data_IF_126799072128
#
_entry.id   IF_126799072128
#
_cell.length_a   1.000
_cell.length_b   1.000
_cell.length_c   1.000
_cell.angle_alpha   90.00
_cell.angle_beta   90.00
_cell.angle_gamma   90.00
#
_symmetry.space_group_name_H-M   'P 1'
#
loop_
_entity.id
_entity.type
_entity.pdbx_description
1 polymer ?
#
# COMPACT_ATOMS: atom_id res chain seq x y z
N UNK A 1 -8.64 3.78 -25.60
CA UNK A 1 -7.49 4.00 -24.62
C UNK A 1 -7.54 3.30 -23.38
N UNK A 2 -7.85 2.06 -23.03
CA UNK A 2 -8.08 0.97 -22.00
C UNK A 2 -7.81 0.92 -21.12
N UNK A 3 -8.33 0.94 -19.57
CA UNK A 3 -7.71 0.25 -18.72
C UNK A 3 -7.92 -0.99 -18.48
N UNK A 4 -6.30 -1.35 -18.75
CA UNK A 4 -6.33 -2.60 -19.13
C UNK A 4 -6.96 -3.14 -17.44
N UNK A 5 -8.24 -4.33 -18.15
CA UNK A 5 -8.90 -5.27 -16.97
C UNK A 5 -8.60 -6.38 -16.23
N UNK A 6 -7.34 -5.68 -15.39
CA UNK A 6 -6.30 -7.38 -14.67
C UNK A 6 -5.17 -6.22 -14.14
N UNK A 7 -5.97 -5.49 -13.09
CA UNK A 7 -4.83 -4.57 -12.03
C UNK A 7 -3.65 -4.23 -12.17
N UNK A 8 -3.52 -2.71 -13.11
CA UNK A 8 -2.51 -1.91 -14.05
C UNK A 8 -0.97 -2.31 -13.21
N UNK A 9 -0.34 -2.95 -13.31
CA UNK A 9 0.97 -3.61 -13.01
C UNK A 9 1.33 -2.37 -12.84
N UNK A 10 1.40 -0.97 -13.37
CA UNK A 10 2.44 -0.19 -12.98
C UNK A 10 1.61 0.52 -11.68
N UNK A 11 0.13 0.13 -11.43
CA UNK A 11 0.11 1.12 -10.04
C UNK A 11 0.63 -0.50 -8.68
N UNK A 12 0.32 -1.78 -9.56
CA UNK A 12 0.99 -2.35 -8.42
C UNK A 12 2.68 -2.38 -8.16
N UNK A 13 3.36 -2.13 -8.97
CA UNK A 13 4.89 -1.34 -9.01
C UNK A 13 5.12 -0.12 -8.05
N UNK A 14 4.23 1.07 -8.40
CA UNK A 14 4.48 1.78 -8.05
C UNK A 14 3.85 1.81 -6.32
N UNK A 15 2.64 0.98 -5.97
CA UNK A 15 2.74 0.69 -4.55
C UNK A 15 3.56 -0.01 -3.79
N UNK A 16 4.32 -0.90 -4.47
CA UNK A 16 5.59 -1.35 -4.26
C UNK A 16 6.85 -0.64 -3.72
N UNK A 17 6.67 0.36 -4.46
CA UNK A 17 7.87 1.13 -4.05
C UNK A 17 7.63 2.37 -3.20
N UNK A 18 6.24 2.55 -2.97
CA UNK A 18 5.48 3.73 -1.48
C UNK A 18 5.99 2.33 -0.52
N UNK A 19 5.49 1.46 -0.47
CA UNK A 19 5.74 0.21 0.55
C UNK A 19 7.04 0.51 0.89
N UNK A 20 8.31 -0.09 0.36
CA UNK A 20 9.31 -0.42 0.71
C UNK A 20 10.01 1.46 0.96
N UNK A 21 9.28 2.15 0.12
CA UNK A 21 10.10 3.70 0.99
C UNK A 21 9.44 4.44 2.59
N UNK A 22 8.39 3.48 2.81
CA UNK A 22 7.59 3.56 4.12
C UNK A 22 8.34 2.85 4.67
N UNK A 23 8.69 1.39 4.62
CA UNK A 23 9.86 0.12 5.28
C UNK A 23 10.88 1.12 5.63
N UNK A 24 11.65 1.84 4.63
CA UNK A 24 12.63 2.26 5.08
C UNK A 24 13.30 3.62 6.02
N UNK A 25 12.16 4.06 6.19
CA UNK A 25 11.26 5.19 7.15
C UNK A 25 10.74 4.69 8.34
N UNK A 26 10.30 3.45 8.47
CA UNK A 26 9.79 2.64 9.60
C UNK A 26 10.48 2.85 10.85
N UNK A 27 11.38 3.18 11.48
CA UNK A 27 11.68 3.39 12.63
C UNK A 27 11.61 4.86 13.36
N UNK A 28 11.07 5.76 11.65
CA UNK A 28 10.80 7.41 12.22
C UNK A 28 9.05 7.77 12.22
N UNK A 29 8.37 6.34 12.34
CA UNK A 29 6.84 6.43 11.84
C UNK A 29 6.55 5.67 13.01
N UNK A 30 5.91 6.14 14.20
CA UNK A 30 5.14 5.88 15.45
C UNK A 30 3.67 5.55 14.56
N UNK A 31 2.98 4.59 15.41
CA UNK A 31 1.58 3.91 15.17
C UNK A 31 0.98 2.72 15.02
N UNK A 32 -0.02 2.25 15.16
CA UNK A 32 -0.77 0.75 14.77
C UNK A 32 -0.26 0.22 13.37
N UNK A 33 0.03 1.27 12.37
CA UNK A 33 0.60 0.39 10.95
C UNK A 33 1.94 0.30 11.21
N UNK A 34 3.13 1.11 11.35
CA UNK A 34 4.22 0.88 11.84
C UNK A 34 4.62 -0.56 13.27
N UNK A 35 3.94 -0.48 13.93
CA UNK A 35 3.85 -1.61 15.03
C UNK A 35 3.66 -2.84 14.52
N UNK A 36 2.40 -3.08 13.31
CA UNK A 36 2.07 -4.19 12.56
C UNK A 36 3.16 -4.53 11.47
N UNK A 37 3.35 -3.33 10.83
CA UNK A 37 4.79 -3.88 9.53
C UNK A 37 6.09 -4.31 10.29
N UNK A 38 6.45 -3.73 11.81
CA UNK A 38 7.50 -4.35 12.33
C UNK A 38 7.21 -5.99 12.59
N UNK A 39 6.06 -5.95 13.24
CA UNK A 39 5.78 -7.70 13.76
C UNK A 39 5.55 -8.42 12.16
N UNK A 40 5.38 -8.18 11.62
CA UNK A 40 5.36 -8.52 9.94
C UNK A 40 6.94 -8.70 9.65
N UNK A 41 7.69 -7.79 10.06
CA UNK A 41 8.85 -7.89 9.37
C UNK A 41 9.79 -9.28 10.38
N UNK A 42 9.68 -9.33 11.75
CA UNK A 42 9.57 -10.11 12.61
C UNK A 42 9.16 -11.64 11.74
N UNK A 43 8.69 -12.01 11.21
CA UNK A 43 7.74 -13.09 10.83
C UNK A 43 8.21 -13.44 9.40
N UNK A 44 8.30 -12.93 8.95
CA UNK A 44 8.15 -12.61 7.07
C UNK A 44 9.22 -11.32 6.79
N UNK A 45 9.87 -11.89 5.42
CA UNK A 45 10.71 -11.44 4.68
C UNK A 45 9.98 -10.04 4.06
N UNK A 46 11.08 -9.09 3.72
CA UNK A 46 10.87 -7.56 3.86
C UNK A 46 9.91 -7.83 2.46
N UNK A 47 10.43 -8.85 1.40
CA UNK A 47 9.36 -8.52 0.17
C UNK A 47 8.15 -8.85 0.33
N UNK A 48 7.73 -9.85 0.84
CA UNK A 48 6.56 -10.15 1.39
C UNK A 48 5.60 -9.12 2.00
N UNK A 49 6.28 -8.69 3.25
CA UNK A 49 5.96 -7.42 4.02
C UNK A 49 5.12 -6.46 2.68
N UNK A 50 6.45 -5.96 2.57
CA UNK A 50 5.99 -4.43 0.95
C UNK A 50 4.97 -5.19 0.23
N UNK A 51 4.73 -6.20 -0.25
CA UNK A 51 3.08 -6.52 -1.38
C UNK A 51 2.05 -6.58 0.23
N UNK A 52 2.39 -7.39 1.36
CA UNK A 52 1.31 -7.00 1.68
C UNK A 52 0.72 -5.68 2.60
N UNK A 53 1.64 -4.54 2.62
CA UNK A 53 1.67 -2.99 2.93
C UNK A 53 1.06 -2.49 1.71
N UNK A 54 1.25 -2.75 0.86
CA UNK A 54 1.21 -2.41 -0.50
C UNK A 54 -0.27 -2.81 -0.98
N UNK A 55 -0.94 -4.31 -0.61
CA UNK A 55 -2.12 -4.28 -0.95
C UNK A 55 -3.07 -3.80 0.05
N UNK A 56 -2.66 -3.78 1.24
CA UNK A 56 -2.91 -2.33 2.57
C UNK A 56 -3.63 -1.43 2.05
N UNK A 57 -2.64 -0.82 1.85
CA UNK A 57 -3.03 0.54 1.12
C UNK A 57 -3.60 1.05 -0.26
N UNK A 58 -3.81 -0.30 -1.04
CA UNK A 58 -4.76 -0.21 -1.76
C UNK A 58 -5.75 -0.28 -1.52
N UNK A 59 -6.15 -1.17 -0.80
CA UNK A 59 -7.72 -1.49 0.12
C UNK A 59 -7.96 -0.29 0.41
N UNK A 60 -7.46 0.75 1.09
CA UNK A 60 -7.28 1.80 1.89
C UNK A 60 -7.82 3.08 0.71
N UNK A 61 -7.01 3.19 -0.66
CA UNK A 61 -7.04 3.57 -1.47
C UNK A 61 -8.63 3.31 -2.09
N UNK A 62 -8.62 2.18 -2.32
CA UNK A 62 -9.87 1.82 -3.09
C UNK A 62 -10.98 1.98 -2.46
N UNK A 63 -11.12 2.17 -0.76
CA UNK A 63 -12.20 2.54 -0.37
C UNK A 63 -12.35 4.08 -0.56
N UNK A 64 -11.11 4.44 -0.45
CA UNK A 64 -11.57 5.92 -0.84
C UNK A 64 -11.73 6.32 -2.16
N UNK A 65 -12.03 5.86 -3.32
CA UNK A 65 -11.67 5.99 -4.55
C UNK A 65 -13.59 5.64 -4.56
N UNK A 66 -13.54 4.61 -3.82
CA UNK A 66 -15.04 3.90 -4.02
C UNK A 66 -16.10 4.63 -2.85
N UNK A 67 -15.67 5.30 -2.27
CA UNK A 67 -16.73 6.08 -1.86
C UNK A 67 -16.69 7.62 -2.28
N UNK A 68 -16.84 7.25 -3.65
CA UNK A 68 -16.69 8.97 -4.11
C UNK A 68 -18.03 9.46 -3.69
N UNK A 69 -18.07 10.15 -2.84
CA UNK A 69 -18.77 11.70 -3.11
C UNK A 69 -18.37 11.98 -4.47
N UNK A 70 -19.60 12.33 -5.30
CA UNK A 70 -18.90 12.93 -6.27
C UNK A 70 -18.36 14.41 -5.96
N UNK A 71 -17.08 14.67 -6.01
CA UNK A 71 -16.99 16.00 -6.52
C UNK A 71 -17.19 16.68 -7.67
N UNK A 72 -18.72 17.30 -7.18
CA UNK A 72 -18.94 17.83 -8.29
C UNK A 72 -18.53 19.26 -7.88
N UNK A 73 -17.89 19.71 -8.91
CA UNK A 73 -17.13 21.12 -8.96
C UNK A 73 -18.42 22.27 -8.99
#
# INVERSE_FOLDING_TARGET
>A
MGISKRGDKNLRRLLVQCARVYMQRLEYQSGRLAEWVQGQLTRHHSNVVACALANKLARIAWAVTTQRTVFSK
#
